data_IF_553919603945
#
_entry.id   IF_553919603945
#
_cell.length_a   1.000
_cell.length_b   1.000
_cell.length_c   1.000
_cell.angle_alpha   90.00
_cell.angle_beta   90.00
_cell.angle_gamma   90.00
#
_symmetry.space_group_name_H-M   'P 1'
#
loop_
_entity.id
_entity.type
_entity.pdbx_description
1 polymer ?
#
# COMPACT_ATOMS: atom_id res chain seq x y z
N UNK A 1 -7.42 4.77 -13.14
CA UNK A 1 -7.50 5.66 -12.28
C UNK A 1 -6.70 5.27 -10.74
N UNK A 2 -5.93 5.56 -10.05
CA UNK A 2 -5.46 5.13 -8.60
C UNK A 2 -5.90 5.16 -7.72
N UNK A 3 -5.96 4.56 -7.06
CA UNK A 3 -6.96 4.35 -5.67
C UNK A 3 -6.38 5.64 -4.78
N UNK A 4 -6.79 5.79 -4.05
CA UNK A 4 -6.20 6.91 -2.63
C UNK A 4 -5.20 6.00 -1.90
N UNK A 5 -4.44 6.84 -1.21
CA UNK A 5 -3.60 6.31 -0.34
C UNK A 5 -3.66 6.30 0.63
N UNK A 6 -3.57 4.98 1.42
CA UNK A 6 -3.22 5.13 2.87
C UNK A 6 -3.10 5.96 4.05
N UNK A 7 -3.67 6.25 5.29
CA UNK A 7 -3.00 6.84 6.35
C UNK A 7 -2.17 5.91 7.48
N UNK A 8 -1.08 6.14 7.46
CA UNK A 8 -0.78 5.72 8.53
C UNK A 8 -0.55 7.07 10.02
N UNK A 9 -1.16 6.29 10.98
CA UNK A 9 -1.22 7.49 12.21
C UNK A 9 -0.56 6.98 13.46
N UNK A 10 0.14 7.38 14.28
CA UNK A 10 1.37 6.98 14.93
C UNK A 10 1.00 7.78 16.46
N UNK A 11 0.54 7.39 17.58
CA UNK A 11 0.07 7.93 18.77
C UNK A 11 0.69 7.06 19.97
N UNK A 12 1.29 8.08 20.74
CA UNK A 12 1.35 7.66 22.03
C UNK A 12 1.59 8.52 23.24
N UNK A 13 1.35 8.08 24.18
CA UNK A 13 1.09 8.48 25.57
C UNK A 13 2.18 9.42 25.97
N UNK A 14 1.93 10.64 26.77
CA UNK A 14 3.19 11.15 26.97
C UNK A 14 3.74 10.79 28.96
N UNK A 15 2.72 11.20 29.56
CA UNK A 15 2.38 9.97 30.64
C UNK A 15 1.83 9.59 31.39
N UNK A 16 0.53 9.91 31.03
CA UNK A 16 -0.12 8.82 31.49
C UNK A 16 -0.85 7.89 30.55
N UNK A 17 -0.81 6.40 31.01
CA UNK A 17 -1.37 5.21 29.63
C UNK A 17 -3.15 5.90 29.60
N UNK A 18 -2.98 5.32 27.62
CA UNK A 18 -4.19 5.75 27.02
C UNK A 18 -4.87 4.27 26.76
N UNK A 19 -5.71 4.91 26.71
CA UNK A 19 -7.16 3.68 26.51
C UNK A 19 -7.20 3.36 24.67
N UNK A 20 -7.37 2.68 23.99
CA UNK A 20 -7.60 2.72 23.07
C UNK A 20 -8.65 1.92 22.17
N UNK A 21 -9.63 2.14 21.55
CA UNK A 21 -10.98 1.41 21.15
C UNK A 21 -11.21 1.30 19.77
N UNK A 22 -10.31 0.56 19.34
CA UNK A 22 -10.25 0.15 17.91
C UNK A 22 -11.81 -0.39 17.24
N UNK A 23 -12.36 0.32 16.24
CA UNK A 23 -13.02 -0.66 15.62
C UNK A 23 -12.54 0.00 13.66
N UNK A 24 -12.65 -1.09 13.04
CA UNK A 24 -12.62 -0.49 11.87
C UNK A 24 -13.07 -1.66 10.97
N UNK A 25 -13.17 -1.44 9.61
CA UNK A 25 -12.93 -2.40 8.29
C UNK A 25 -12.01 -2.34 7.39
N UNK A 26 -11.79 -3.15 6.86
CA UNK A 26 -11.44 -3.36 5.74
C UNK A 26 -9.63 -4.38 6.11
N UNK A 27 -9.65 -4.66 7.07
CA UNK A 27 -8.48 -5.45 7.64
C UNK A 27 -8.10 -6.91 7.14
N UNK A 28 -9.68 -7.58 7.38
CA UNK A 28 -9.93 -8.60 6.57
C UNK A 28 -10.36 -8.59 5.36
N UNK A 29 -11.54 -7.59 4.60
CA UNK A 29 -11.17 -7.46 3.65
C UNK A 29 -11.07 -6.31 3.27
N UNK A 30 -9.83 -6.25 2.25
CA UNK A 30 -9.10 -5.05 1.60
C UNK A 30 -10.50 -4.51 0.52
N UNK A 31 -9.88 -3.02 -0.06
CA UNK A 31 -10.89 -2.94 -0.96
C UNK A 31 -10.40 -3.54 -2.06
N UNK A 32 -11.33 -3.77 -3.26
CA UNK A 32 -11.13 -4.72 -4.54
C UNK A 32 -10.79 -3.42 -5.39
N UNK A 33 -9.96 -3.63 -6.35
CA UNK A 33 -9.58 -3.51 -7.78
C UNK A 33 -10.89 -3.22 -8.83
N UNK A 34 -11.64 -2.82 -9.72
CA UNK A 34 -12.76 -2.68 -10.80
C UNK A 34 -11.84 -2.47 -11.95
N UNK A 35 -12.50 -3.21 -12.99
CA UNK A 35 -11.94 -2.68 -14.61
C UNK A 35 -10.67 -2.71 -15.01
N UNK A 36 -9.62 -3.89 -13.87
CA UNK A 36 -8.25 -4.26 -14.62
C UNK A 36 -7.27 -3.14 -13.34
N UNK A 37 -8.33 -2.37 -12.43
CA UNK A 37 -7.13 -1.68 -11.73
C UNK A 37 -6.86 -2.85 -10.21
N UNK A 38 -5.69 -2.24 -9.70
CA UNK A 38 -5.02 -3.58 -8.41
C UNK A 38 -5.65 -3.13 -7.29
N UNK A 39 -6.47 -4.07 -6.42
CA UNK A 39 -6.96 -4.01 -5.21
C UNK A 39 -5.65 -2.90 -4.22
N UNK A 40 -6.45 -2.85 -3.36
CA UNK A 40 -6.11 -2.14 -1.78
C UNK A 40 -5.41 -2.94 -1.18
N UNK A 41 -4.48 -2.00 -0.27
CA UNK A 41 -4.08 -3.07 1.08
C UNK A 41 -5.20 -3.23 2.37
N UNK A 42 -5.16 -4.37 3.12
CA UNK A 42 -5.67 -4.76 4.27
C UNK A 42 -4.92 -3.55 5.14
N UNK A 43 -6.26 -2.34 5.94
CA UNK A 43 -5.80 -1.91 7.07
C UNK A 43 -5.90 -2.87 8.02
N UNK A 44 -4.53 -2.04 9.24
CA UNK A 44 -4.43 -3.06 10.43
C UNK A 44 -4.05 -2.00 11.49
N UNK A 45 -4.06 -2.45 12.89
CA UNK A 45 -3.25 -1.70 13.91
C UNK A 45 -2.37 -2.44 14.65
N UNK A 46 -1.27 -1.83 15.52
CA UNK A 46 -0.32 -2.69 16.26
C UNK A 46 -0.25 -1.99 17.04
N UNK A 47 0.22 -2.44 18.26
CA UNK A 47 0.99 -1.79 19.18
C UNK A 47 2.56 -2.21 18.90
N UNK A 48 3.25 -0.51 18.97
CA UNK A 48 4.89 -0.90 19.48
C UNK A 48 5.25 -0.25 20.13
N UNK A 49 6.29 -1.62 20.83
CA UNK A 49 7.16 -0.76 21.86
C UNK A 49 8.81 -0.12 21.40
N UNK A 50 8.02 1.26 21.81
CA UNK A 50 9.31 2.30 21.47
C UNK A 50 10.72 1.75 21.38
N UNK A 51 11.15 1.46 22.54
CA UNK A 51 12.68 0.70 22.45
C UNK A 51 13.10 -0.41 21.98
N UNK A 52 12.40 -1.18 21.78
CA UNK A 52 13.13 -2.56 21.03
C UNK A 52 12.29 -2.64 19.37
N UNK A 53 11.18 -1.71 18.95
CA UNK A 53 10.42 -1.93 17.85
C UNK A 53 9.52 -2.93 17.65
N UNK A 54 9.20 -3.60 19.05
CA UNK A 54 8.74 -5.19 18.80
C UNK A 54 7.25 -4.42 18.85
N UNK A 55 6.50 -5.02 17.55
CA UNK A 55 4.78 -4.81 16.88
C UNK A 55 4.15 -5.71 17.55
N UNK A 56 3.02 -5.33 18.25
CA UNK A 56 2.47 -6.47 18.63
C UNK A 56 1.05 -6.38 17.81
N UNK A 57 0.25 -7.16 17.01
CA UNK A 57 -0.98 -6.74 15.95
C UNK A 57 -2.54 -6.84 17.31
N UNK A 58 -2.95 -5.86 16.62
CA UNK A 58 -4.16 -5.34 17.83
C UNK A 58 -5.21 -6.18 16.86
N UNK A 59 -6.49 -6.69 17.43
CA UNK A 59 -7.29 -6.40 16.45
C UNK A 59 -8.19 -5.61 16.14
N UNK A 60 -8.86 -5.82 14.70
CA UNK A 60 -9.71 -4.61 14.34
C UNK A 60 -10.69 -3.93 15.42
N UNK A 61 -11.04 -4.86 16.11
CA UNK A 61 -12.40 -4.40 16.57
C UNK A 61 -11.95 -5.07 18.54
N UNK A 62 -11.73 -4.07 19.18
CA UNK A 62 -11.19 -4.41 20.54
C UNK A 62 -10.67 -3.21 21.11
N UNK A 63 -10.64 -3.73 22.41
CA UNK A 63 -9.94 -2.64 23.52
C UNK A 63 -8.26 -2.96 23.84
N UNK A 64 -7.54 -1.86 24.12
CA UNK A 64 -6.16 -2.09 24.23
C UNK A 64 -5.66 -0.88 24.84
N UNK A 65 -4.92 -1.21 26.09
CA UNK A 65 -4.21 0.22 26.75
C UNK A 65 -3.05 0.27 26.22
N UNK A 66 -2.58 1.44 25.77
CA UNK A 66 -1.38 1.95 25.70
C UNK A 66 -0.28 2.33 26.89
N UNK A 67 1.07 2.04 27.25
CA UNK A 67 1.79 2.83 28.32
C UNK A 67 2.83 3.90 27.53
N UNK A 68 3.42 4.72 28.97
CA UNK A 68 4.57 5.18 28.45
C UNK A 68 5.44 4.23 27.65
N UNK A 69 6.27 4.81 26.91
CA UNK A 69 7.52 3.47 25.86
C UNK A 69 6.56 2.80 24.83
N UNK A 70 5.19 3.11 24.47
CA UNK A 70 4.83 1.95 23.40
C UNK A 70 3.79 3.21 22.46
N UNK A 71 3.74 2.46 21.33
CA UNK A 71 2.72 3.40 20.56
C UNK A 71 1.59 2.36 19.90
N UNK A 72 0.30 3.16 19.90
CA UNK A 72 -0.53 3.04 19.08
C UNK A 72 -0.24 3.34 17.49
N UNK A 73 -0.54 2.42 16.94
CA UNK A 73 0.22 2.67 15.00
C UNK A 73 -1.50 1.69 14.33
N UNK A 74 -2.35 2.94 13.93
CA UNK A 74 -2.80 2.26 13.28
C UNK A 74 -2.52 2.78 11.59
N UNK A 75 -2.91 1.69 10.28
CA UNK A 75 -2.76 1.84 8.99
C UNK A 75 -4.26 1.49 8.28
N UNK A 76 -4.70 2.71 7.60
CA UNK A 76 -5.70 2.48 7.12
C UNK A 76 -5.64 1.75 5.61
N UNK A 77 -6.47 0.96 4.95
CA UNK A 77 -5.92 0.54 3.84
C UNK A 77 -6.44 1.49 2.69
N UNK A 78 -5.57 1.56 2.14
CA UNK A 78 -5.98 2.10 0.79
C UNK A 78 -6.88 2.33 -0.44
N UNK A 79 -7.07 3.06 -1.23
CA UNK A 79 -8.51 2.73 -1.92
C UNK A 79 -8.11 1.27 -3.08
N UNK A 80 -8.83 0.92 -3.68
CA UNK A 80 -8.75 -0.04 -4.75
C UNK A 80 -8.56 0.64 -6.17
N UNK A 81 -7.78 0.47 -7.54
CA UNK A 81 -7.51 1.09 -8.68
C UNK A 81 -9.17 1.09 -9.04
N UNK A 82 -8.77 1.71 -10.37
CA UNK A 82 -9.86 1.59 -11.71
C UNK A 82 -9.11 1.41 -12.86
N UNK A 83 -9.78 0.62 -13.89
CA UNK A 83 -8.88 0.32 -14.68
C UNK A 83 -7.42 0.50 -14.82
N UNK A 84 -6.92 -0.25 -16.22
CA UNK A 84 -5.97 -0.80 -16.21
C UNK A 84 -4.69 0.31 -15.80
N UNK A 85 -3.95 -0.01 -15.19
CA UNK A 85 -2.52 0.91 -14.76
C UNK A 85 -1.64 1.13 -15.89
N UNK A 86 -1.84 0.08 -16.66
CA UNK A 86 -0.85 0.52 -17.89
C UNK A 86 -1.10 1.78 -18.75
N UNK A 87 -2.51 2.02 -18.51
CA UNK A 87 -2.96 2.69 -19.69
C UNK A 87 -2.75 4.73 -18.70
N UNK A 88 -2.45 4.67 -17.05
CA UNK A 88 -2.43 5.93 -16.67
C UNK A 88 -1.17 6.53 -17.38
N UNK A 89 -1.43 7.88 -17.55
CA UNK A 89 -0.59 9.20 -17.72
C UNK A 89 0.85 8.99 -16.91
N UNK A 90 1.82 8.86 -17.97
CA UNK A 90 2.93 8.23 -17.43
C UNK A 90 4.07 9.76 -16.67
N UNK A 91 3.61 10.63 -16.95
CA UNK A 91 4.00 12.34 -16.44
C UNK A 91 3.28 12.18 -15.07
N UNK A 92 2.35 11.71 -14.43
CA UNK A 92 1.69 11.52 -13.29
C UNK A 92 2.26 10.48 -12.44
N UNK A 93 2.46 9.56 -12.80
CA UNK A 93 2.91 8.55 -12.83
C UNK A 93 4.58 8.83 -11.91
N UNK A 94 5.49 9.74 -12.49
CA UNK A 94 6.52 10.48 -12.47
C UNK A 94 6.39 11.16 -11.36
N UNK A 95 5.77 12.12 -11.30
CA UNK A 95 4.89 13.28 -10.41
C UNK A 95 4.39 12.81 -8.84
N UNK A 96 4.39 11.08 -9.14
CA UNK A 96 4.04 10.79 -7.72
C UNK A 96 5.10 10.09 -7.23
N UNK A 97 6.18 9.63 -7.76
CA UNK A 97 7.34 8.86 -7.22
C UNK A 97 8.11 10.23 -6.59
N UNK A 98 8.43 11.40 -7.28
CA UNK A 98 8.44 12.61 -7.11
C UNK A 98 8.28 12.94 -5.43
N UNK A 99 6.91 13.00 -5.40
CA UNK A 99 5.85 13.64 -4.57
C UNK A 99 6.14 12.07 -2.86
N UNK A 100 7.20 11.41 -3.26
CA UNK A 100 6.76 10.26 -2.53
C UNK A 100 5.66 9.31 -2.41
N UNK A 101 4.72 9.21 -2.51
CA UNK A 101 3.40 8.89 -3.41
C UNK A 101 3.45 7.33 -3.66
N UNK A 102 4.44 6.95 -4.45
CA UNK A 102 4.41 5.41 -5.11
C UNK A 102 5.70 5.43 -5.07
N UNK A 103 6.39 4.61 -5.13
CA UNK A 103 8.09 4.01 -5.17
C UNK A 103 8.23 3.85 -6.54
N UNK A 104 9.83 3.86 -7.10
CA UNK A 104 10.08 3.79 -8.32
C UNK A 104 9.95 2.45 -8.93
N UNK A 105 9.70 1.33 -8.06
CA UNK A 105 9.49 0.32 -8.29
C UNK A 105 8.17 0.07 -8.71
N UNK A 106 7.41 0.50 -7.58
CA UNK A 106 5.95 0.57 -8.12
C UNK A 106 5.47 0.94 -9.93
N UNK A 107 6.12 2.24 -10.28
CA UNK A 107 6.21 3.55 -11.12
C UNK A 107 6.83 1.99 -12.65
N UNK A 108 7.59 1.36 -12.34
CA UNK A 108 8.12 0.56 -13.09
C UNK A 108 7.14 -1.16 -13.40
N UNK A 109 7.05 -1.56 -12.47
CA UNK A 109 6.62 -2.89 -12.57
C UNK A 109 5.17 -3.06 -12.58
N UNK A 110 4.30 -1.81 -12.13
CA UNK A 110 2.62 -2.21 -12.00
C UNK A 110 2.24 -0.37 -13.14
N UNK A 111 2.85 0.00 -13.54
CA UNK A 111 2.84 1.63 -14.33
C UNK A 111 3.33 1.43 -15.72
N UNK A 112 4.74 0.61 -15.52
CA UNK A 112 5.20 0.29 -16.61
C UNK A 112 6.02 1.48 -16.95
N UNK A 113 6.27 2.31 -16.36
CA UNK A 113 7.07 3.98 -16.44
C UNK A 113 8.34 3.82 -15.92
N UNK A 114 9.02 4.20 -17.17
CA UNK A 114 10.56 4.25 -17.25
C UNK A 114 10.98 5.97 -16.84
N UNK A 115 11.93 6.11 -16.12
CA UNK A 115 12.19 7.59 -15.48
C UNK A 115 14.00 7.26 -15.23
N UNK A 116 14.54 8.70 -15.40
CA UNK A 116 15.81 9.03 -14.43
C UNK A 116 15.50 9.09 -13.07
N UNK A 117 15.51 8.66 -11.91
CA UNK A 117 15.58 8.71 -10.38
C UNK A 117 15.95 10.05 -9.93
N UNK A 118 17.04 10.16 -10.26
CA UNK A 118 17.82 11.85 -10.19
C UNK A 118 17.19 13.15 -10.58
N UNK A 119 17.00 12.84 -11.97
CA UNK A 119 15.98 13.92 -12.60
C UNK A 119 14.34 13.84 -12.60
N UNK A 120 13.87 13.00 -12.25
CA UNK A 120 12.36 12.80 -12.18
C UNK A 120 12.35 12.80 -14.03
N UNK A 121 13.13 12.86 -14.54
CA UNK A 121 12.85 12.80 -16.28
C UNK A 121 12.06 11.57 -16.93
N UNK A 122 10.86 11.37 -17.81
CA UNK A 122 10.61 10.34 -18.01
C UNK A 122 11.22 9.92 -19.21
N UNK A 123 11.29 8.56 -19.68
CA UNK A 123 11.85 8.03 -20.34
C UNK A 123 10.40 7.23 -21.58
N UNK A 124 10.24 8.17 -22.55
CA UNK A 124 9.07 7.56 -23.47
C UNK A 124 9.27 6.43 -24.02
N UNK A 125 9.84 6.15 -25.04
CA UNK A 125 10.77 5.63 -25.51
C UNK A 125 10.81 4.13 -24.51
N UNK A 126 11.56 3.76 -23.34
CA UNK A 126 11.80 3.12 -22.62
C UNK A 126 10.08 2.94 -21.97
N UNK A 127 9.79 3.51 -21.55
CA UNK A 127 8.04 3.38 -21.30
C UNK A 127 7.10 3.01 -21.75
N UNK A 128 6.81 2.96 -23.47
CA UNK A 128 6.43 2.21 -24.21
C UNK A 128 6.71 1.07 -24.43
N UNK A 129 7.87 0.46 -24.57
CA UNK A 129 8.64 -1.12 -24.38
C UNK A 129 7.85 -1.18 -23.08
N UNK A 130 8.48 -1.58 -21.78
CA UNK A 130 8.39 -2.05 -20.95
C UNK A 130 6.71 -2.06 -20.76
N UNK A 131 5.66 -1.02 -20.89
CA UNK A 131 4.43 -1.42 -21.39
C UNK A 131 4.03 -2.42 -21.94
N UNK A 132 4.46 -2.57 -23.28
CA UNK A 132 4.19 -3.56 -24.16
C UNK A 132 4.65 -5.01 -23.41
N UNK A 133 5.66 -4.82 -23.24
CA UNK A 133 6.24 -6.40 -22.38
C UNK A 133 5.32 -6.74 -21.05
N UNK A 134 4.87 -5.81 -20.37
CA UNK A 134 4.15 -6.20 -19.53
C UNK A 134 2.42 -6.71 -19.86
N UNK A 135 1.98 -6.04 -20.72
CA UNK A 135 0.48 -6.18 -21.54
C UNK A 135 0.83 -7.67 -22.04
N UNK A 136 2.15 -7.84 -22.98
CA UNK A 136 1.96 -9.13 -23.50
C UNK A 136 1.71 -10.05 -22.04
N UNK A 137 2.24 -10.02 -21.26
CA UNK A 137 2.46 -10.71 -19.90
C UNK A 137 1.37 -11.01 -19.07
N UNK A 138 0.23 -9.79 -19.24
CA UNK A 138 -0.68 -9.80 -18.12
C UNK A 138 -1.85 -10.65 -18.13
N UNK A 139 -2.14 -10.77 -20.10
CA UNK A 139 -3.49 -11.61 -20.42
C UNK A 139 -4.99 -10.69 -20.07
N UNK A 140 -5.90 -11.25 -20.02
CA UNK A 140 -6.76 -10.59 -19.83
C UNK A 140 -7.58 -10.47 -18.25
N UNK A 141 -7.62 -8.61 -18.41
CA UNK A 141 -8.26 -8.63 -16.88
C UNK A 141 -9.11 -8.59 -16.74
N UNK A 142 -9.56 -8.81 -15.17
CA UNK A 142 -10.71 -9.27 -14.52
C UNK A 142 -11.55 -8.15 -14.03
N UNK A 143 -12.64 -7.81 -14.26
CA UNK A 143 -13.94 -6.84 -14.12
C UNK A 143 -13.93 -6.47 -12.76
N UNK A 144 -13.44 -7.45 -11.70
CA UNK A 144 -13.29 -6.91 -10.58
C UNK A 144 -12.15 -7.73 -9.99
N UNK A 145 -10.75 -7.41 -9.68
CA UNK A 145 -9.85 -7.86 -8.87
C UNK A 145 -9.94 -8.30 -7.66
N UNK A 146 -9.24 -10.16 -7.17
CA UNK A 146 -9.67 -10.06 -5.60
C UNK A 146 -8.89 -8.93 -5.13
N UNK A 147 -9.45 -9.50 -3.68
CA UNK A 147 -9.03 -8.83 -2.40
C UNK A 147 -7.77 -9.07 -2.24
N UNK A 148 -6.82 -7.53 -2.14
CA UNK A 148 -5.69 -7.94 -1.60
C UNK A 148 -5.67 -8.33 -0.17
N UNK A 149 -4.23 -8.95 0.04
CA UNK A 149 -3.75 -9.03 1.12
C UNK A 149 -4.27 -8.69 2.52
N UNK A 150 -4.91 -9.56 3.47
CA UNK A 150 -5.24 -8.79 4.43
C UNK A 150 -4.08 -8.19 5.55
N UNK A 151 -4.49 -8.10 6.51
CA UNK A 151 -3.78 -6.82 7.37
C UNK A 151 -2.47 -8.17 8.44
N UNK A 152 -3.30 -9.44 8.55
CA UNK A 152 -2.80 -10.20 9.32
C UNK A 152 -1.21 -10.49 8.44
N UNK A 153 -1.20 -11.20 7.26
CA UNK A 153 -0.47 -11.39 6.22
C UNK A 153 0.50 -10.17 5.72
N UNK A 154 -0.04 -8.89 5.67
CA UNK A 154 1.36 -7.70 6.11
C UNK A 154 1.59 -7.74 7.14
N UNK A 155 1.38 -7.90 8.19
CA UNK A 155 1.81 -7.93 9.44
C UNK A 155 3.20 -8.83 9.43
N UNK A 156 2.45 -10.25 9.23
CA UNK A 156 3.41 -11.48 9.16
C UNK A 156 4.85 -11.36 8.41
N UNK A 157 4.71 -10.59 7.45
CA UNK A 157 5.52 -10.47 6.51
C UNK A 157 6.36 -9.58 6.82
N UNK A 158 6.37 -9.19 7.80
CA UNK A 158 6.99 -7.80 8.93
C UNK A 158 7.46 -6.47 7.32
N UNK A 159 6.48 -6.75 6.67
CA UNK A 159 6.37 -5.53 5.70
C UNK A 159 6.60 -4.14 6.05
N UNK A 160 7.65 -3.29 5.30
CA UNK A 160 7.84 -1.85 5.82
C UNK A 160 7.43 -1.20 4.94
N UNK A 161 7.28 -0.17 6.00
CA UNK A 161 6.57 1.47 4.46
C UNK A 161 7.20 1.24 3.71
N UNK A 162 6.30 1.30 2.57
CA UNK A 162 7.12 1.59 1.14
C UNK A 162 7.47 0.05 0.44
N UNK A 163 7.02 -1.11 1.31
CA UNK A 163 7.06 -2.57 0.62
C UNK A 163 6.19 -2.81 0.06
N UNK A 164 6.56 -2.99 -1.34
CA UNK A 164 5.28 -3.20 -2.57
C UNK A 164 5.26 -4.33 -2.68
N UNK A 165 4.02 -5.42 -1.77
CA UNK A 165 3.75 -6.43 -1.93
C UNK A 165 2.50 -6.83 -3.30
N UNK A 166 2.32 -5.90 -3.74
CA UNK A 166 1.75 -5.61 -5.64
C UNK A 166 2.74 -6.69 -6.48
N UNK A 167 3.86 -6.27 -5.93
CA UNK A 167 5.16 -7.07 -7.08
C UNK A 167 5.36 -8.23 -6.32
N UNK A 168 5.35 -9.07 -5.68
CA UNK A 168 5.10 -10.11 -5.37
C UNK A 168 3.90 -11.24 -6.59
N UNK A 169 4.24 -12.04 -7.78
CA UNK A 169 3.23 -12.42 -8.58
C UNK A 169 2.41 -12.86 -6.98
N UNK A 170 0.69 -12.31 -7.45
CA UNK A 170 -0.33 -13.15 -6.54
C UNK A 170 -0.38 -14.36 -7.43
N UNK A 171 -0.22 -15.71 -6.50
CA UNK A 171 -0.61 -16.82 -6.73
C UNK A 171 -1.61 -17.38 -7.51
#
# INVERSE_FOLDING_TARGET
>A
TMGGTGIRIRVSPYDTPMDCHNTGDGAANPPFGLQGGTPGIGGGNYRENLDSGHRDYCSSKGYLKISKGEAWVGVSSGGGGFGDPLDRDPTLVVEHVRDGIISGDTAKNIYGVIFNEETFTLDADATEKNRQALKERQGELPLIQPMGPSASKWLENDMREGDNYLLDPLP
#
